data_IF_517524158761
#
_entry.id   IF_517524158761
#
_cell.length_a   1.000
_cell.length_b   1.000
_cell.length_c   1.000
_cell.angle_alpha   90.00
_cell.angle_beta   90.00
_cell.angle_gamma   90.00
#
_symmetry.space_group_name_H-M   'P 1'
#
loop_
_entity.id
_entity.type
_entity.pdbx_description
1 polymer ?
#
# COMPACT_ATOMS: atom_id res chain seq x y z
N UNK A 1 9.07 25.78 -7.69
CA UNK A 1 7.93 25.22 -6.76
C UNK A 1 7.36 24.02 -7.31
N UNK A 2 7.44 23.60 -8.73
CA UNK A 2 7.23 22.42 -9.16
C UNK A 2 7.75 21.06 -8.67
N UNK A 3 9.13 20.91 -8.26
CA UNK A 3 9.65 19.45 -7.74
C UNK A 3 9.63 18.61 -6.68
N UNK A 4 9.12 19.69 -5.60
CA UNK A 4 8.45 18.95 -4.64
C UNK A 4 7.28 18.66 -4.66
N UNK A 5 6.22 19.24 -5.37
CA UNK A 5 4.97 18.86 -5.49
C UNK A 5 4.66 17.86 -6.12
N UNK A 6 5.50 17.74 -7.34
CA UNK A 6 6.02 16.22 -8.43
C UNK A 6 5.96 15.10 -7.62
N UNK A 7 7.07 15.47 -6.43
CA UNK A 7 7.24 13.80 -5.75
C UNK A 7 6.55 13.85 -4.47
N UNK A 8 5.79 14.92 -3.76
CA UNK A 8 4.28 14.44 -2.90
C UNK A 8 3.47 13.94 -4.17
N UNK A 9 3.14 14.34 -5.42
CA UNK A 9 2.35 13.43 -6.10
C UNK A 9 2.65 11.92 -6.51
N UNK A 10 3.79 12.17 -6.81
CA UNK A 10 3.66 10.31 -7.16
C UNK A 10 3.60 9.65 -5.70
N UNK A 11 4.33 10.10 -4.71
CA UNK A 11 4.23 9.42 -3.36
C UNK A 11 2.78 9.43 -2.44
N UNK A 12 1.78 10.35 -3.22
CA UNK A 12 0.43 10.13 -2.96
C UNK A 12 -0.01 8.98 -3.91
N UNK A 13 0.42 9.08 -5.07
CA UNK A 13 -0.03 8.36 -5.85
C UNK A 13 -0.14 6.87 -5.59
N UNK A 14 1.39 6.39 -5.22
CA UNK A 14 2.09 5.52 -5.02
C UNK A 14 1.16 4.33 -3.62
N UNK A 15 1.03 5.86 -2.89
CA UNK A 15 0.45 5.28 -1.46
C UNK A 15 -0.85 4.86 -1.17
N UNK A 16 -1.41 5.77 -2.20
CA UNK A 16 -3.27 5.30 -2.18
C UNK A 16 -2.85 3.93 -3.24
N UNK A 17 -2.39 3.37 -4.29
CA UNK A 17 -2.04 2.34 -4.62
C UNK A 17 -1.90 1.13 -3.85
N UNK A 18 -0.87 1.61 -3.31
CA UNK A 18 -0.45 0.76 -2.34
C UNK A 18 -1.35 0.05 -0.96
N UNK A 19 -2.32 0.68 -0.73
CA UNK A 19 -3.60 0.83 0.59
C UNK A 19 -4.93 0.09 -0.53
N UNK A 20 -4.94 1.01 -1.83
CA UNK A 20 -5.75 -0.59 -2.70
C UNK A 20 -5.05 -2.08 -3.14
N UNK A 21 -4.29 -1.88 -3.18
CA UNK A 21 -3.13 -3.58 -2.86
C UNK A 21 -3.79 -4.15 -2.05
N UNK A 22 -3.09 -3.42 -0.64
CA UNK A 22 -3.24 -3.71 0.68
C UNK A 22 -4.78 -4.07 0.74
N UNK A 23 -5.94 -3.83 0.79
CA UNK A 23 -7.36 -3.94 1.17
C UNK A 23 -7.59 -4.82 0.26
N UNK A 24 -7.25 -5.16 -1.08
CA UNK A 24 -7.60 -6.42 -1.83
C UNK A 24 -6.77 -7.45 -1.42
N UNK A 25 -5.59 -7.32 -1.00
CA UNK A 25 -5.16 -8.28 -0.96
C UNK A 25 -5.35 -9.49 0.77
N UNK A 26 -5.78 -8.23 1.28
CA UNK A 26 -6.07 -8.33 2.96
C UNK A 26 -7.59 -9.11 2.87
N UNK A 27 -8.22 -8.86 2.19
CA UNK A 27 -9.85 -9.89 1.85
C UNK A 27 -9.56 -10.67 0.83
N UNK A 28 -9.02 -11.19 -0.21
CA UNK A 28 -8.56 -12.31 -0.57
C UNK A 28 -7.82 -13.11 0.89
N UNK A 29 -7.21 -12.69 1.26
CA UNK A 29 -6.29 -13.43 3.05
C UNK A 29 -7.44 -14.09 4.22
N UNK A 30 -8.82 -13.02 4.16
CA UNK A 30 -9.84 -13.10 5.19
C UNK A 30 -10.71 -14.66 4.51
N UNK A 31 -11.08 -14.29 3.34
CA UNK A 31 -11.67 -15.22 2.71
C UNK A 31 -11.33 -16.79 2.94
N UNK A 32 -9.93 -16.95 2.68
CA UNK A 32 -9.28 -18.33 3.16
C UNK A 32 -9.44 -18.50 4.37
N UNK A 33 -9.47 -17.61 5.60
CA UNK A 33 -9.75 -18.10 6.77
C UNK A 33 -10.89 -18.51 7.53
N UNK A 34 -11.90 -17.87 6.62
CA UNK A 34 -13.79 -18.23 6.69
C UNK A 34 -13.35 -19.60 6.49
N UNK A 35 -12.37 -20.74 6.15
CA UNK A 35 -12.89 -21.91 5.39
C UNK A 35 -13.19 -22.43 4.59
N UNK A 36 -13.76 -21.54 3.50
CA UNK A 36 -14.68 -21.54 1.82
C UNK A 36 -13.24 -21.57 1.11
N UNK A 37 -12.16 -22.18 1.22
CA UNK A 37 -11.50 -22.50 -0.01
C UNK A 37 -11.95 -22.45 -1.42
N UNK A 38 -12.45 -21.78 -1.97
CA UNK A 38 -12.98 -21.40 -3.12
C UNK A 38 -11.63 -21.48 -4.09
N UNK A 39 -10.42 -21.24 -3.72
CA UNK A 39 -9.10 -21.07 -4.31
C UNK A 39 -8.47 -22.89 -4.63
N UNK A 40 -9.38 -24.15 -3.88
CA UNK A 40 -9.53 -25.27 -4.23
C UNK A 40 -10.51 -25.49 -4.93
N UNK A 41 -11.59 -24.82 -5.24
CA UNK A 41 -12.62 -25.22 -6.10
C UNK A 41 -13.13 -24.84 -7.10
N UNK A 42 -12.47 -23.74 -7.70
CA UNK A 42 -12.69 -22.70 -8.83
C UNK A 42 -11.21 -22.49 -9.16
N UNK A 43 -10.79 -23.17 -10.79
CA UNK A 43 -9.69 -22.76 -11.52
C UNK A 43 -9.69 -20.98 -11.89
N UNK A 44 -10.92 -20.61 -12.27
CA UNK A 44 -10.73 -19.47 -12.29
C UNK A 44 -10.58 -18.25 -11.26
N UNK A 45 -10.56 -18.73 -10.21
CA UNK A 45 -10.38 -18.07 -8.71
C UNK A 45 -8.66 -18.01 -8.69
N UNK A 46 -8.37 -19.46 -8.66
CA UNK A 46 -6.92 -19.87 -8.44
C UNK A 46 -6.10 -18.90 -9.38
N UNK A 47 -6.16 -19.20 -10.23
CA UNK A 47 -5.50 -18.24 -11.19
C UNK A 47 -5.89 -16.75 -11.08
N UNK A 48 -6.65 -16.09 -11.14
CA UNK A 48 -6.97 -14.74 -10.81
C UNK A 48 -6.63 -14.05 -9.80
N UNK A 49 -6.56 -15.28 -8.52
CA UNK A 49 -5.70 -14.14 -7.13
C UNK A 49 -4.52 -14.69 -7.16
N UNK A 50 -3.47 -15.46 -7.70
CA UNK A 50 -1.91 -15.55 -8.45
C UNK A 50 -1.88 -13.84 -9.38
N UNK A 51 -2.70 -13.68 -10.26
CA UNK A 51 -2.07 -12.66 -11.45
C UNK A 51 -2.32 -11.48 -10.70
N UNK A 52 -3.15 -11.42 -9.91
CA UNK A 52 -3.76 -9.85 -8.69
C UNK A 52 -2.80 -9.97 -7.98
N UNK A 53 -2.21 -10.70 -7.12
CA UNK A 53 -1.27 -10.12 -5.85
C UNK A 53 0.18 -10.45 -6.77
N UNK A 54 0.17 -10.87 -7.75
CA UNK A 54 1.65 -10.88 -8.27
C UNK A 54 1.91 -9.50 -9.14
N UNK A 55 0.94 -9.00 -9.82
CA UNK A 55 0.93 -7.48 -10.41
C UNK A 55 0.86 -6.49 -9.45
N UNK A 56 0.26 -6.83 -8.47
CA UNK A 56 0.02 -6.06 -7.48
C UNK A 56 1.81 -5.73 -6.47
N UNK A 57 1.84 -6.78 -6.45
CA UNK A 57 3.26 -6.85 -5.48
C UNK A 57 4.81 -6.25 -6.62
N UNK A 58 4.82 -6.44 -7.93
CA UNK A 58 5.47 -6.03 -8.65
C UNK A 58 5.62 -4.56 -8.97
N UNK A 59 4.69 -4.45 -8.98
CA UNK A 59 4.05 -2.53 -8.76
C UNK A 59 4.31 -2.10 -7.89
N UNK A 60 3.83 -2.65 -6.55
CA UNK A 60 4.16 -1.93 -5.53
C UNK A 60 5.67 -1.52 -5.13
N UNK A 61 6.69 -2.90 -5.42
CA UNK A 61 7.75 -3.32 -5.62
C UNK A 61 8.80 -1.92 -6.45
N UNK A 62 8.25 -2.02 -7.26
CA UNK A 62 8.75 -1.09 -8.75
C UNK A 62 8.62 0.38 -8.87
N UNK A 63 6.94 0.70 -7.51
CA UNK A 63 6.71 1.87 -7.59
C UNK A 63 7.49 2.54 -6.75
N UNK A 64 8.15 1.79 -5.36
CA UNK A 64 9.17 2.28 -4.34
C UNK A 64 10.09 2.29 -5.25
N UNK A 65 10.80 1.95 -5.61
CA UNK A 65 12.11 2.30 -7.12
C UNK A 65 12.03 3.72 -7.49
N UNK A 66 10.92 3.76 -8.44
CA UNK A 66 10.96 4.84 -9.01
C UNK A 66 10.34 5.79 -8.10
N UNK A 67 9.96 5.67 -7.14
CA UNK A 67 10.05 6.90 -6.28
C UNK A 67 10.70 7.28 -5.60
N UNK A 68 12.12 6.70 -5.18
CA UNK A 68 13.73 6.92 -4.76
C UNK A 68 14.70 7.54 -5.77
N UNK A 69 14.46 7.10 -7.15
CA UNK A 69 15.07 7.43 -7.88
C UNK A 69 14.50 9.15 -8.92
N UNK A 70 12.83 9.38 -8.10
CA UNK A 70 12.39 11.01 -8.49
C UNK A 70 13.33 11.51 -7.39
N UNK A 71 13.03 11.18 -6.12
CA UNK A 71 13.79 11.96 -4.82
C UNK A 71 15.07 11.83 -5.03
N UNK A 72 16.20 11.12 -6.24
CA UNK A 72 17.50 11.38 -5.90
C UNK A 72 17.34 12.65 -7.13
N UNK A 73 16.36 12.49 -8.57
CA UNK A 73 16.78 13.18 -9.57
C UNK A 73 16.31 14.74 -8.79
N UNK A 74 15.29 14.97 -8.69
CA UNK A 74 14.74 15.82 -7.80
C UNK A 74 15.45 16.86 -6.73
N UNK A 75 16.40 15.78 -6.00
CA UNK A 75 17.11 16.58 -4.85
C UNK A 75 18.84 16.81 -5.43
N UNK A 76 18.80 16.46 -6.44
CA UNK A 76 20.06 16.80 -7.52
C UNK A 76 20.55 17.90 -7.51
N UNK A 77 21.62 18.16 -7.33
CA UNK A 77 22.40 19.96 -7.45
C UNK A 77 22.41 20.66 -8.77
N UNK A 78 22.80 19.60 -9.67
CA UNK A 78 22.42 20.10 -11.48
C UNK A 78 20.81 19.71 -11.45
N UNK A 79 20.91 21.03 -11.94
CA UNK A 79 19.33 22.17 -13.03
C UNK A 79 19.02 20.66 -13.77
N UNK A 80 20.07 20.25 -14.66
CA UNK A 80 19.18 19.40 -16.17
C UNK A 80 19.30 18.22 -15.43
N UNK A 81 19.59 17.39 -14.32
CA UNK A 81 19.12 16.38 -13.81
C UNK A 81 17.72 16.55 -13.30
N UNK A 82 17.83 17.73 -12.68
CA UNK A 82 16.70 18.06 -11.71
C UNK A 82 15.43 18.38 -12.80
N UNK A 83 14.88 18.49 -13.66
CA UNK A 83 14.49 19.16 -14.79
C UNK A 83 14.36 17.77 -15.58
N UNK A 84 14.93 16.50 -16.15
CA UNK A 84 14.40 15.23 -16.26
C UNK A 84 13.30 14.89 -15.53
N UNK A 85 13.15 15.25 -14.14
CA UNK A 85 12.01 14.62 -13.18
C UNK A 85 10.79 15.71 -13.68
N UNK A 86 9.92 14.95 -14.18
CA UNK A 86 9.20 15.29 -14.98
C UNK A 86 7.74 14.66 -14.32
N UNK A 87 6.62 15.06 -14.01
CA UNK A 87 5.48 14.61 -13.67
C UNK A 87 4.74 13.39 -14.43
N UNK A 88 4.83 14.28 -15.67
CA UNK A 88 4.27 13.41 -17.34
C UNK A 88 5.34 12.07 -17.82
N UNK A 89 6.76 12.45 -17.09
CA UNK A 89 7.57 11.54 -17.51
C UNK A 89 7.29 10.37 -16.52
N UNK A 90 7.30 10.63 -15.34
CA UNK A 90 7.21 9.33 -13.78
C UNK A 90 5.32 8.68 -14.00
N UNK A 91 4.67 9.39 -14.79
CA UNK A 91 3.51 8.82 -14.98
C UNK A 91 3.33 7.47 -15.98
N UNK A 92 3.62 8.03 -16.93
CA UNK A 92 4.51 7.57 -18.36
C UNK A 92 5.38 6.03 -18.26
N UNK A 93 6.43 6.42 -17.09
CA UNK A 93 6.98 5.08 -16.31
C UNK A 93 6.21 4.07 -16.05
N UNK A 94 5.25 4.57 -14.82
CA UNK A 94 4.62 4.12 -13.80
C UNK A 94 3.41 3.16 -14.61
N UNK A 95 2.73 4.03 -15.81
CA UNK A 95 2.05 3.10 -16.97
C UNK A 95 2.40 2.19 -17.70
N UNK A 96 3.49 2.05 -18.24
CA UNK A 96 4.79 1.04 -18.77
C UNK A 96 4.96 -0.36 -17.92
N UNK A 97 4.98 0.39 -16.40
CA UNK A 97 5.51 -0.82 -15.92
C UNK A 97 4.24 -1.49 -15.26
N UNK A 98 3.00 -0.66 -15.46
CA UNK A 98 2.08 -1.64 -14.83
C UNK A 98 1.23 -2.39 -15.91
N UNK A 99 1.35 -1.99 -17.31
CA UNK A 99 1.12 -2.82 -17.90
C UNK A 99 2.16 -4.09 -18.25
N UNK A 100 2.97 -3.91 -18.33
CA UNK A 100 4.64 -4.55 -18.31
C UNK A 100 4.32 -5.83 -16.91
N UNK A 101 4.10 -5.67 -15.80
CA UNK A 101 3.36 -6.15 -14.54
C UNK A 101 1.93 -6.91 -14.91
N UNK A 102 1.01 -6.59 -15.42
CA UNK A 102 -0.02 -7.16 -15.87
C UNK A 102 0.26 -8.40 -16.62
N UNK A 103 1.17 -8.11 -17.61
CA UNK A 103 1.29 -9.12 -18.48
C UNK A 103 2.08 -9.98 -18.53
N UNK A 104 3.32 -9.56 -17.83
CA UNK A 104 3.52 -10.20 -16.81
C UNK A 104 3.06 -11.66 -15.99
N UNK A 105 2.06 -10.91 -15.01
CA UNK A 105 1.17 -11.47 -14.23
C UNK A 105 0.23 -12.99 -14.82
N UNK A 106 -0.24 -12.19 -16.02
CA UNK A 106 -1.33 -13.20 -16.77
C UNK A 106 -0.59 -14.53 -17.38
N UNK A 107 0.91 -14.13 -18.48
CA UNK A 107 2.26 -15.30 -18.32
C UNK A 107 2.07 -16.14 -17.42
N UNK A 108 2.46 -15.92 -16.06
CA UNK A 108 3.23 -16.49 -14.93
C UNK A 108 1.62 -17.67 -14.07
N UNK A 109 0.51 -16.31 -13.96
CA UNK A 109 -0.87 -16.64 -13.69
C UNK A 109 -1.41 -18.60 -14.53
N UNK A 110 -1.22 -18.41 -16.02
CA UNK A 110 -1.86 -19.10 -16.53
C UNK A 110 -1.29 -20.71 -16.28
N UNK A 111 -0.67 -20.39 -16.14
CA UNK A 111 0.48 -21.39 -15.77
C UNK A 111 -0.04 -22.57 -14.37
N UNK A 112 -0.83 -21.92 -13.74
CA UNK A 112 -1.34 -22.27 -12.31
C UNK A 112 -2.41 -23.40 -12.82
N UNK A 113 -2.53 -24.60 -11.99
CA UNK A 113 -3.56 -25.79 -12.09
C UNK A 113 -4.03 -25.93 -10.49
N UNK A 114 -5.11 -26.66 -10.92
CA UNK A 114 -5.64 -27.34 -9.27
C UNK A 114 -4.83 -29.07 -9.21
N UNK A 115 -4.80 -29.30 -8.25
CA UNK A 115 -4.27 -30.55 -8.30
C UNK A 115 -4.99 -31.09 -6.89
N UNK A 116 -5.67 -32.08 -6.49
CA UNK A 116 -6.49 -32.46 -5.41
C UNK A 116 -5.54 -32.42 -3.97
N UNK A 117 -4.36 -32.57 -4.19
CA UNK A 117 -3.36 -33.43 -3.15
C UNK A 117 -2.57 -31.83 -2.97
N UNK A 118 -2.26 -30.92 -3.36
CA UNK A 118 -1.68 -29.82 -3.80
C UNK A 118 -2.36 -28.36 -3.77
N UNK A 119 -3.58 -28.35 -4.02
CA UNK A 119 -4.12 -27.31 -4.40
C UNK A 119 -4.00 -26.44 -5.71
N UNK A 120 -3.96 -24.80 -5.71
CA UNK A 120 -3.23 -24.38 -6.62
C UNK A 120 -2.11 -23.89 -6.56
N UNK A 121 -1.21 -24.94 -7.55
CA UNK A 121 0.23 -25.16 -7.96
C UNK A 121 0.39 -24.98 -9.52
N UNK A 122 1.88 -24.33 -9.59
CA UNK A 122 2.29 -24.16 -11.08
C UNK A 122 2.09 -25.88 -11.68
N UNK A 123 1.90 -25.85 -12.84
CA UNK A 123 2.11 -27.50 -13.59
C UNK A 123 3.44 -27.14 -14.00
N UNK A 124 3.72 -26.54 -14.65
CA UNK A 124 4.52 -26.95 -15.68
C UNK A 124 6.32 -26.65 -15.24
N UNK A 125 7.24 -27.59 -14.95
CA UNK A 125 8.22 -27.41 -14.55
C UNK A 125 9.58 -26.16 -15.07
N UNK A 126 8.72 -25.30 -16.45
CA UNK A 126 9.63 -24.48 -16.45
C UNK A 126 9.78 -23.18 -16.01
N UNK A 127 8.10 -23.29 -15.54
CA UNK A 127 7.33 -21.86 -14.88
C UNK A 127 7.79 -21.98 -13.54
N UNK A 128 7.78 -23.39 -12.89
CA UNK A 128 8.35 -23.22 -11.35
C UNK A 128 10.14 -23.18 -11.64
N UNK A 129 10.87 -23.55 -12.49
CA UNK A 129 12.12 -23.37 -12.17
C UNK A 129 12.46 -21.37 -12.65
N UNK A 130 11.32 -20.72 -13.56
CA UNK A 130 11.53 -19.28 -13.51
C UNK A 130 11.15 -18.66 -12.28
N UNK A 131 9.96 -19.18 -11.81
CA UNK A 131 9.05 -18.77 -11.09
C UNK A 131 10.91 -18.52 -9.34
N UNK A 132 11.25 -19.91 -9.39
CA UNK A 132 12.23 -19.73 -8.03
C UNK A 132 13.25 -19.33 -8.45
N UNK A 133 13.93 -19.05 -9.49
CA UNK A 133 15.24 -19.20 -9.50
C UNK A 133 15.43 -17.35 -10.16
N UNK A 134 14.41 -16.57 -10.85
CA UNK A 134 14.42 -15.69 -11.46
C UNK A 134 13.08 -14.29 -10.99
N UNK A 135 12.20 -14.80 -10.95
CA UNK A 135 11.14 -14.28 -10.56
C UNK A 135 10.91 -13.99 -9.17
N UNK A 136 11.16 -14.60 -7.97
CA UNK A 136 11.14 -14.28 -6.91
C UNK A 136 12.37 -13.80 -6.19
N UNK A 137 13.62 -14.17 -6.49
CA UNK A 137 15.36 -13.45 -5.71
C UNK A 137 15.57 -12.19 -6.71
N UNK A 138 15.41 -12.62 -8.35
CA UNK A 138 15.89 -11.30 -8.69
C UNK A 138 14.84 -9.93 -8.73
N UNK A 139 13.32 -10.33 -9.53
CA UNK A 139 12.56 -9.57 -9.40
C UNK A 139 11.91 -9.07 -8.60
N UNK A 140 11.14 -9.72 -7.91
CA UNK A 140 10.74 -9.35 -6.34
C UNK A 140 11.62 -8.75 -5.06
N UNK A 141 12.76 -9.20 -5.48
CA UNK A 141 14.17 -9.33 -4.37
C UNK A 141 15.08 -8.59 -4.39
N UNK A 142 16.44 -8.85 -5.01
CA UNK A 142 17.19 -8.56 -4.91
C UNK A 142 17.11 -7.12 -5.42
N UNK A 143 16.89 -7.17 -6.75
CA UNK A 143 16.57 -6.19 -8.11
C UNK A 143 16.27 -4.58 -7.61
N UNK A 144 15.04 -4.99 -6.78
CA UNK A 144 14.47 -3.76 -6.23
C UNK A 144 15.10 -3.01 -5.20
N UNK A 145 15.38 -4.42 -4.33
CA UNK A 145 16.27 -3.97 -3.04
C UNK A 145 17.30 -3.10 -2.92
N UNK A 146 18.43 -3.49 -4.01
CA UNK A 146 19.40 -2.77 -4.54
C UNK A 146 19.33 -1.33 -5.36
N UNK A 147 18.11 -1.55 -6.28
CA UNK A 147 17.80 0.00 -6.60
C UNK A 147 17.03 1.07 -5.48
N UNK A 148 16.63 0.69 -4.57
CA UNK A 148 15.96 1.44 -4.09
C UNK A 148 16.96 2.19 -2.68
N UNK A 149 17.93 1.11 -2.46
CA UNK A 149 19.05 1.39 -1.50
C UNK A 149 19.63 2.49 -2.08
N UNK A 150 19.97 1.70 -3.29
CA UNK A 150 21.16 2.85 -3.60
C UNK A 150 20.58 4.23 -4.14
N UNK A 151 19.61 4.33 -4.89
CA UNK A 151 18.99 5.57 -4.91
C UNK A 151 17.99 6.54 -3.68
N UNK A 152 17.98 5.98 -2.74
CA UNK A 152 17.59 6.38 -1.62
C UNK A 152 18.81 6.46 -0.59
N UNK A 153 19.84 6.29 -0.64
CA UNK A 153 21.35 6.48 -0.06
C UNK A 153 22.26 7.76 -0.76
N UNK A 154 22.17 8.15 -1.95
CA UNK A 154 22.11 8.83 -2.90
C UNK A 154 21.24 10.26 -2.72
N UNK A 155 20.15 10.12 -2.77
CA UNK A 155 18.81 11.21 -2.52
C UNK A 155 19.34 11.73 -1.12
N UNK A 156 19.40 11.15 -0.27
CA UNK A 156 19.50 11.28 1.55
C UNK A 156 21.27 11.60 1.51
N UNK A 157 22.01 11.95 0.95
CA UNK A 157 23.67 12.32 1.20
C UNK A 157 23.18 13.46 0.13
N UNK A 158 22.88 13.78 -1.36
CA UNK A 158 22.38 14.73 -1.52
C UNK A 158 21.37 16.09 -0.57
N UNK A 159 20.40 15.69 -0.05
CA UNK A 159 20.26 16.66 0.94
C UNK A 159 20.61 16.78 1.82
N UNK A 160 21.48 16.05 2.74
CA UNK A 160 22.58 16.80 3.73
C UNK A 160 23.28 17.60 2.81
N UNK A 161 23.71 17.51 1.75
CA UNK A 161 24.92 18.31 1.05
C UNK A 161 24.30 19.89 1.12
N UNK A 162 23.02 19.56 0.28
CA UNK A 162 22.28 20.69 0.00
C UNK A 162 22.15 22.13 1.32
N UNK A 163 22.07 21.48 2.34
CA UNK A 163 21.95 21.86 3.70
C UNK A 163 22.75 23.15 3.54
N UNK A 164 24.29 22.94 3.02
CA UNK A 164 25.23 24.19 2.94
C UNK A 164 24.53 25.37 2.55
N UNK A 165 24.14 25.05 1.35
CA UNK A 165 23.39 26.21 0.51
C UNK A 165 22.31 27.26 0.48
N UNK A 166 22.59 28.18 0.11
CA UNK A 166 21.40 29.41 1.03
C UNK A 166 19.81 28.87 -0.33
N UNK A 167 18.81 27.45 0.49
CA UNK A 167 17.30 27.89 -0.46
C UNK A 167 17.07 27.98 1.37
N UNK A 168 15.45 28.93 0.75
CA UNK A 168 14.84 29.12 1.53
C UNK A 168 14.28 28.21 2.49
N UNK A 169 14.01 28.74 4.00
CA UNK A 169 14.28 27.29 5.04
C UNK A 169 13.16 26.23 5.07
N UNK A 170 11.95 27.32 4.32
CA UNK A 170 10.45 26.57 4.47
C UNK A 170 10.82 25.39 3.40
N UNK A 171 11.22 25.20 2.51
CA UNK A 171 11.38 24.29 1.39
C UNK A 171 12.44 23.42 1.67
N UNK A 172 13.33 23.59 2.01
CA UNK A 172 14.64 22.61 3.01
C UNK A 172 13.81 21.68 3.85
N UNK A 173 13.20 22.35 5.14
CA UNK A 173 12.13 21.33 5.71
C UNK A 173 11.24 20.29 5.16
N UNK A 174 10.44 20.71 4.44
CA UNK A 174 9.30 19.84 3.23
C UNK A 174 10.69 18.49 2.48
N UNK A 175 11.26 18.98 2.05
CA UNK A 175 12.55 17.99 1.52
C UNK A 175 13.62 16.96 2.04
N UNK A 176 14.02 17.67 3.34
CA UNK A 176 14.22 16.74 4.14
C UNK A 176 13.11 15.51 5.01
N UNK A 177 12.23 16.48 5.25
CA UNK A 177 11.27 15.21 5.81
C UNK A 177 10.33 14.09 4.68
N UNK A 178 10.51 14.47 3.11
CA UNK A 178 10.46 13.49 2.18
C UNK A 178 11.28 12.45 2.13
N UNK A 179 12.38 12.85 1.98
CA UNK A 179 13.68 12.25 1.86
C UNK A 179 13.57 11.03 3.12
N UNK A 180 13.46 11.80 4.40
CA UNK A 180 13.54 11.15 5.84
C UNK A 180 12.32 9.71 5.45
N UNK A 181 11.47 10.47 5.07
CA UNK A 181 10.31 9.04 5.20
C UNK A 181 10.15 7.99 3.89
N UNK A 182 10.80 8.26 2.44
CA UNK A 182 11.25 7.52 1.40
C UNK A 182 12.37 6.81 2.27
N UNK A 183 13.39 7.37 2.66
CA UNK A 183 13.90 5.97 3.38
C UNK A 183 13.99 5.20 4.22
N UNK A 184 12.88 5.49 5.41
CA UNK A 184 12.30 5.04 6.27
C UNK A 184 11.76 3.74 5.51
N UNK A 185 10.65 4.52 4.60
CA UNK A 185 10.37 3.46 3.57
C UNK A 185 10.81 2.26 2.87
N UNK A 186 12.00 2.34 2.63
CA UNK A 186 13.10 1.39 1.91
C UNK A 186 13.34 0.55 2.99
N UNK A 187 14.34 1.11 4.32
CA UNK A 187 14.43 0.45 5.12
C UNK A 187 13.43 -0.37 5.93
N UNK A 188 11.88 0.00 5.34
CA UNK A 188 10.73 -1.29 6.31
C UNK A 188 10.44 -2.01 4.62
N UNK A 189 10.67 -1.81 3.76
CA UNK A 189 10.71 -2.90 2.66
C UNK A 189 11.96 -3.85 3.11
N UNK A 190 12.81 -3.62 2.81
CA UNK A 190 14.32 -4.58 3.19
C UNK A 190 14.26 -5.38 4.36
N UNK A 191 13.11 -4.60 5.34
CA UNK A 191 13.43 -5.45 6.27
C UNK A 191 12.00 -6.69 6.50
N UNK A 192 11.46 -5.96 5.86
CA UNK A 192 10.12 -6.97 5.83
C UNK A 192 9.93 -8.13 4.79
N UNK A 193 10.73 -8.02 3.28
CA UNK A 193 10.80 -8.40 2.47
C UNK A 193 11.96 -9.52 2.04
N UNK A 194 12.94 -9.05 2.86
CA UNK A 194 14.31 -9.73 2.73
C UNK A 194 14.03 -11.59 3.31
N UNK A 195 13.45 -11.27 4.48
CA UNK A 195 13.00 -12.67 5.31
C UNK A 195 12.79 -13.79 4.25
N UNK A 196 11.13 -13.01 3.56
CA UNK A 196 10.61 -14.02 2.71
C UNK A 196 11.24 -14.29 1.58
N UNK A 197 12.07 -13.46 1.00
CA UNK A 197 12.87 -14.02 -0.07
C UNK A 197 13.62 -15.03 0.38
N UNK A 198 14.50 -14.69 1.19
CA UNK A 198 15.69 -15.39 1.51
C UNK A 198 14.97 -17.26 1.75
N UNK A 199 14.00 -17.24 2.72
CA UNK A 199 12.98 -18.55 3.10
C UNK A 199 12.79 -19.68 1.96
N UNK A 200 12.32 -18.17 1.12
CA UNK A 200 11.83 -19.13 -0.11
C UNK A 200 13.19 -19.95 -1.39
N UNK A 201 14.66 -18.68 -1.24
CA UNK A 201 15.72 -19.33 -2.13
C UNK A 201 16.03 -20.96 -1.14
N UNK A 202 15.68 -20.63 0.50
CA UNK A 202 16.29 -22.06 1.58
C UNK A 202 15.20 -23.06 0.84
N UNK A 203 13.70 -22.88 0.61
CA UNK A 203 12.70 -23.79 0.54
C UNK A 203 12.63 -24.76 -0.82
N UNK A 204 13.32 -23.70 -1.67
CA UNK A 204 13.92 -24.81 -2.90
C UNK A 204 14.97 -25.62 -3.44
N UNK A 205 16.19 -24.73 -2.52
CA UNK A 205 17.14 -25.76 -3.19
C UNK A 205 17.05 -26.43 -1.83
N UNK A 206 16.24 -26.55 -0.52
CA UNK A 206 16.34 -27.82 0.19
C UNK A 206 14.74 -28.37 0.75
N UNK A 207 14.13 -28.50 -0.28
CA UNK A 207 12.91 -29.27 -0.76
C UNK A 207 12.92 -30.67 0.86
N UNK A 208 11.79 -30.40 1.94
CA UNK A 208 11.42 -30.61 2.54
C UNK A 208 10.26 -31.96 2.44
N UNK A 209 11.21 -33.47 2.19
CA UNK A 209 9.62 -34.46 1.62
C UNK A 209 8.72 -34.89 2.56
N UNK A 210 7.53 -34.96 1.77
CA UNK A 210 6.37 -35.20 2.68
C UNK A 210 6.43 -36.15 3.82
N UNK A 211 6.83 -37.24 2.97
CA UNK A 211 7.43 -38.29 3.89
C UNK A 211 7.51 -37.80 5.74
N UNK A 212 8.14 -37.01 5.94
CA UNK A 212 8.07 -36.51 7.11
C UNK A 212 7.20 -35.47 7.80
N UNK A 213 6.09 -35.19 8.07
CA UNK A 213 4.67 -34.17 7.99
C UNK A 213 5.10 -33.46 9.33
N UNK A 214 5.82 -33.91 10.19
CA UNK A 214 6.16 -33.08 11.47
C UNK A 214 7.70 -31.82 10.58
N UNK A 215 8.07 -32.20 9.87
CA UNK A 215 9.04 -31.32 9.15
C UNK A 215 8.52 -29.64 8.35
N UNK A 216 7.35 -30.80 7.60
CA UNK A 216 6.64 -29.87 6.70
C UNK A 216 5.54 -28.96 6.94
N UNK A 217 4.88 -29.68 7.80
CA UNK A 217 4.61 -28.58 8.83
C UNK A 217 4.88 -27.24 9.35
N UNK A 218 5.90 -27.26 10.12
CA UNK A 218 7.09 -26.73 9.89
C UNK A 218 7.69 -25.57 9.75
N UNK A 219 7.85 -26.21 8.30
CA UNK A 219 7.86 -25.31 7.23
C UNK A 219 6.67 -24.39 6.78
N UNK A 220 5.27 -24.80 6.70
CA UNK A 220 4.45 -24.15 6.16
C UNK A 220 3.71 -23.48 7.04
N UNK A 221 4.81 -23.38 8.54
CA UNK A 221 4.19 -22.51 9.33
C UNK A 221 4.68 -21.09 9.22
N UNK A 222 6.38 -21.85 9.26
CA UNK A 222 7.13 -20.43 8.81
C UNK A 222 6.82 -19.62 7.54
N UNK A 223 6.25 -20.31 6.55
CA UNK A 223 5.91 -20.01 5.56
C UNK A 223 5.18 -19.32 5.69
N UNK A 224 4.02 -19.42 6.17
CA UNK A 224 3.06 -18.23 6.58
C UNK A 224 3.35 -17.25 8.02
N UNK A 225 4.06 -17.30 8.82
CA UNK A 225 4.27 -16.34 9.32
C UNK A 225 5.41 -15.04 8.36
N UNK A 226 6.07 -15.56 7.73
CA UNK A 226 7.21 -15.09 6.67
C UNK A 226 5.90 -14.35 5.82
N UNK A 227 5.19 -14.62 5.11
CA UNK A 227 4.29 -14.41 4.31
C UNK A 227 3.59 -13.02 4.86
N UNK A 228 3.23 -13.36 6.13
CA UNK A 228 1.81 -12.50 6.95
C UNK A 228 2.86 -10.83 7.39
N UNK A 229 4.71 -11.41 7.89
CA UNK A 229 5.22 -10.28 7.62
C UNK A 229 5.66 -9.35 6.33
N UNK A 230 5.50 -10.08 4.93
CA UNK A 230 5.70 -9.40 4.01
C UNK A 230 4.40 -8.89 3.58
N UNK A 231 3.32 -9.11 3.94
CA UNK A 231 1.71 -8.72 3.91
C UNK A 231 1.73 -7.17 4.26
N UNK A 232 2.70 -7.20 6.02
CA UNK A 232 2.75 -5.86 6.30
C UNK A 232 3.38 -4.63 5.54
N UNK A 233 4.20 -4.80 5.12
CA UNK A 233 4.71 -4.09 3.88
C UNK A 233 3.88 -3.63 2.79
N UNK A 234 2.61 -4.04 2.79
CA UNK A 234 1.57 -3.01 2.26
C UNK A 234 0.89 -2.17 2.45
N UNK A 235 0.92 -2.33 4.07
CA UNK A 235 0.40 -1.09 5.17
C UNK A 235 1.29 -0.26 5.42
N UNK A 236 2.50 -0.84 5.63
CA UNK A 236 3.30 0.55 6.46
C UNK A 236 3.33 1.96 5.57
N UNK A 237 2.87 2.15 4.50
CA UNK A 237 2.88 3.13 4.12
C UNK A 237 1.99 3.92 4.48
N UNK A 238 0.59 3.80 5.00
CA UNK A 238 0.11 4.51 5.44
C UNK A 238 0.19 4.90 6.80
N UNK A 239 0.99 3.88 7.73
CA UNK A 239 1.36 4.03 9.26
C UNK A 239 2.88 5.14 9.04
N UNK A 240 3.49 5.06 8.19
CA UNK A 240 4.79 5.91 7.61
C UNK A 240 4.15 7.30 7.47
N UNK A 241 2.91 7.64 6.51
CA UNK A 241 2.05 9.36 6.64
C UNK A 241 1.80 9.84 7.71
N UNK A 242 0.98 9.11 8.57
CA UNK A 242 0.70 9.02 10.15
C UNK A 242 1.62 9.31 10.57
N UNK A 243 2.58 9.04 11.03
CA UNK A 243 3.85 9.41 11.99
C UNK A 243 4.50 10.56 11.08
N UNK A 244 5.38 10.52 10.29
CA UNK A 244 6.01 11.45 9.51
C UNK A 244 5.36 12.80 8.84
N UNK A 245 3.96 12.79 8.33
CA UNK A 245 3.21 13.91 7.69
C UNK A 245 2.97 14.17 8.90
N UNK A 246 3.30 15.86 9.36
CA UNK A 246 3.09 16.60 10.18
C UNK A 246 1.47 17.49 9.93
N UNK A 247 1.76 17.29 8.23
CA UNK A 247 0.39 18.62 7.75
C UNK A 247 -0.31 17.48 7.33
N UNK A 248 -0.31 16.26 7.17
CA UNK A 248 -1.26 15.21 6.66
C UNK A 248 -1.96 14.70 8.12
N UNK A 249 -1.23 14.34 9.47
CA UNK A 249 -2.07 15.05 10.74
C UNK A 249 -2.54 15.87 11.38
N UNK A 250 -2.21 17.35 10.97
CA UNK A 250 -3.32 18.24 10.27
C UNK A 250 -4.09 18.52 9.84
N UNK A 251 -4.16 17.83 7.94
CA UNK A 251 -5.55 17.85 7.77
C UNK A 251 -6.44 17.12 7.99
N UNK A 252 -5.57 15.42 8.17
CA UNK A 252 -7.23 14.45 9.06
C UNK A 252 -7.28 15.08 10.25
N UNK A 253 -6.96 15.94 11.25
CA UNK A 253 -7.29 16.06 11.90
C UNK A 253 -8.69 17.30 11.75
N UNK A 254 -8.28 18.47 11.15
CA UNK A 254 -9.13 19.35 10.23
C UNK A 254 -10.28 18.62 9.69
N UNK A 255 -10.12 17.12 9.04
CA UNK A 255 -11.13 16.96 7.92
C UNK A 255 -12.00 15.77 8.95
N UNK A 256 -11.24 15.30 10.10
CA UNK A 256 -12.25 14.84 11.69
C UNK A 256 -12.96 15.71 11.99
N UNK A 257 -12.78 16.84 12.69
CA UNK A 257 -12.91 18.21 13.52
C UNK A 257 -13.98 18.28 12.65
N UNK A 258 -14.45 18.81 11.01
CA UNK A 258 -15.11 19.52 10.52
C UNK A 258 -16.06 18.18 10.48
N UNK A 259 -15.90 17.03 10.26
CA UNK A 259 -16.94 16.17 10.01
C UNK A 259 -17.75 16.14 11.07
N UNK A 260 -16.64 15.56 12.24
CA UNK A 260 -17.49 15.65 13.61
C UNK A 260 -18.09 16.77 14.13
N UNK A 261 -18.05 18.07 13.79
CA UNK A 261 -18.33 19.26 13.77
C UNK A 261 -19.53 19.34 12.97
N UNK A 262 -19.56 19.29 12.06
CA UNK A 262 -21.21 18.87 10.86
C UNK A 262 -21.91 17.96 11.28
N UNK A 263 -21.74 17.02 12.10
CA UNK A 263 -22.52 15.50 12.42
C UNK A 263 -23.25 16.19 14.04
N UNK A 264 -21.99 17.07 14.62
CA UNK A 264 -22.72 17.66 16.18
C UNK A 264 -23.67 18.62 15.64
N UNK A 265 -23.51 19.62 14.27
CA UNK A 265 -24.39 21.11 14.19
C UNK A 265 -25.45 20.19 13.95
N UNK A 266 -25.88 18.95 12.84
CA UNK A 266 -27.02 18.44 12.59
C UNK A 266 -27.70 17.44 13.58
N UNK A 267 -26.80 16.91 14.56
CA UNK A 267 -27.68 16.51 16.10
C UNK A 267 -28.03 17.42 16.81
N UNK A 268 -27.66 18.80 17.19
CA UNK A 268 -27.89 19.68 17.97
C UNK A 268 -29.32 20.40 17.02
N UNK A 269 -29.27 20.80 15.58
CA UNK A 269 -30.29 21.10 15.07
C UNK A 269 -31.68 20.06 15.03
N UNK A 270 -31.30 18.72 15.27
CA UNK A 270 -32.69 17.92 15.28
C UNK A 270 -32.98 17.65 16.73
N UNK A 271 -32.16 18.41 17.89
CA UNK A 271 -33.06 17.82 19.13
C UNK A 271 -33.54 19.31 19.24
N UNK A 272 -33.17 20.07 19.08
CA UNK A 272 -33.63 21.54 19.25
C UNK A 272 -35.16 21.77 18.52
N UNK A 273 -35.48 20.77 16.85
CA UNK A 273 -36.49 20.55 16.79
C UNK A 273 -37.78 20.00 16.95
N UNK A 274 -37.29 19.03 18.36
CA UNK A 274 -37.97 18.45 19.09
C UNK A 274 -38.60 18.66 20.40
N UNK A 275 -37.84 19.69 20.80
CA UNK A 275 -38.54 20.32 22.33
C UNK A 275 -39.33 21.64 22.29
N UNK A 276 -40.22 21.69 20.31
CA UNK A 276 -40.86 22.61 20.52
C UNK A 276 -41.80 22.16 19.78
N UNK A 277 -42.78 21.28 20.12
CA UNK A 277 -44.59 21.03 20.22
C UNK A 277 -45.67 20.82 20.96
N UNK A 278 -44.75 21.19 22.54
CA UNK A 278 -46.26 21.45 23.53
C UNK A 278 -46.21 22.81 23.73
N UNK A 279 -45.79 23.85 23.42
CA UNK A 279 -46.62 25.36 23.74
C UNK A 279 -47.54 25.57 22.77
N UNK A 280 -48.41 24.60 21.56
CA UNK A 280 -49.62 25.07 21.17
C UNK A 280 -50.43 23.76 21.81
N UNK A 281 -50.15 23.00 22.32
CA UNK A 281 -51.28 22.40 23.48
C UNK A 281 -52.31 23.36 24.53
N UNK A 282 -51.64 24.19 25.40
CA UNK A 282 -52.02 25.40 26.00
C UNK A 282 -53.12 26.37 25.38
N UNK A 283 -52.40 26.68 24.43
CA UNK A 283 -53.39 28.06 23.68
C UNK A 283 -54.54 27.18 23.09
N UNK A 284 -54.90 26.15 22.81
CA UNK A 284 -55.96 25.32 22.09
C UNK A 284 -57.21 25.06 23.25
N UNK A 285 -56.82 25.00 24.61
CA UNK A 285 -57.59 24.41 26.16
C UNK A 285 -57.88 25.93 26.15
N UNK A 286 -56.98 27.30 26.27
CA UNK A 286 -57.75 28.11 27.05
C UNK A 286 -59.25 28.98 25.58
N UNK A 287 -59.17 28.09 24.36
CA UNK A 287 -60.37 28.84 23.52
C UNK A 287 -61.32 28.38 23.79
N UNK A 288 -61.43 26.36 23.78
CA UNK A 288 -62.80 25.62 24.27
C UNK A 288 -63.17 25.87 25.99
N UNK A 289 -63.31 26.50 26.69
CA UNK A 289 -63.53 27.10 27.88
C UNK A 289 -64.26 28.89 28.24
N UNK A 290 -64.13 29.25 26.78
CA UNK A 290 -64.70 30.74 26.32
C UNK A 290 -66.44 30.35 25.80
N UNK A 291 -66.58 29.24 25.15
CA UNK A 291 -67.71 28.89 24.44
C UNK A 291 -68.71 27.74 25.51
N UNK A 292 -68.42 27.35 26.62
CA UNK A 292 -68.90 26.56 26.86
C UNK A 292 -70.35 27.53 28.02
N UNK A 293 -70.34 28.95 28.24
CA UNK A 293 -71.24 29.38 29.35
C UNK A 293 -71.83 30.22 28.34
N UNK A 294 -72.76 29.99 27.94
CA UNK A 294 -74.25 30.86 26.85
C UNK A 294 -75.22 29.05 26.78
#
# INVERSE_FOLDING_TARGET
>A
MSSSLLSDGILKFATQYSIYTGCITFSFGVIVIYGDDATGRSLIWCKLRYILGQTFALTTFYMICFTTVDQFFSTNYRLNLRQMCTLKLGRYFAFIFICFAIIHSIALGSSFNIYPTFGCVISDHTWVQYSTYFFYPILSGFLPIIIASTFSMLAYHNVRHIVRRQLPIVRRKLDKQITAMVLMRVIAYVCLVSPYNIYRIYAVNFPTSRSVPMAYAVGRLIQSILLSINNINFVINFYLFIIFSSRFRRQVKLVLVKKCWQRWKYWCCHINNRIEPDNNIEAHNSQMESEGNL
#
